data_IF_105552451244
#
_entry.id   IF_105552451244
#
_cell.length_a   1.000
_cell.length_b   1.000
_cell.length_c   1.000
_cell.angle_alpha   90.00
_cell.angle_beta   90.00
_cell.angle_gamma   90.00
#
_symmetry.space_group_name_H-M   'P 1'
#
loop_
_entity.id
_entity.type
_entity.pdbx_description
1 polymer ?
#
# COMPACT_ATOMS: atom_id res chain seq x y z
N UNK A 1 6.35 -54.62 7.67
CA UNK A 1 7.98 -53.27 8.21
C UNK A 1 7.37 -51.72 8.02
N UNK A 2 7.00 -51.21 8.97
CA UNK A 2 6.03 -50.09 8.61
C UNK A 2 6.63 -49.01 8.56
N UNK A 3 6.28 -47.95 7.56
CA UNK A 3 6.64 -46.90 7.32
C UNK A 3 5.96 -45.87 7.52
N UNK A 4 5.31 -46.04 9.20
CA UNK A 4 4.91 -45.80 10.01
C UNK A 4 5.55 -45.21 11.26
N UNK A 5 7.02 -45.47 11.52
CA UNK A 5 8.18 -45.31 12.46
C UNK A 5 9.44 -44.51 11.91
N UNK A 6 9.01 -43.86 11.38
CA UNK A 6 9.79 -42.63 10.87
C UNK A 6 9.47 -41.03 10.65
N UNK A 7 8.70 -40.07 11.63
CA UNK A 7 9.27 -39.25 12.13
C UNK A 7 9.08 -38.86 13.33
N UNK A 8 9.93 -38.32 14.11
CA UNK A 8 10.16 -37.92 15.92
C UNK A 8 8.56 -37.03 16.08
N UNK A 9 7.68 -37.29 16.97
CA UNK A 9 6.72 -36.95 17.40
C UNK A 9 6.96 -35.53 17.46
N UNK A 10 6.85 -34.66 16.53
CA UNK A 10 6.88 -33.27 16.62
C UNK A 10 6.03 -33.07 18.04
N UNK A 11 7.02 -32.19 18.58
CA UNK A 11 7.19 -31.75 20.45
C UNK A 11 6.36 -30.96 20.41
N UNK A 12 5.43 -30.91 21.38
CA UNK A 12 3.90 -30.72 21.58
C UNK A 12 4.20 -29.06 21.97
N UNK A 13 5.69 -29.14 22.56
CA UNK A 13 6.25 -27.19 22.52
C UNK A 13 6.76 -26.86 20.98
N UNK A 14 7.18 -27.16 20.27
CA UNK A 14 6.75 -27.35 18.81
C UNK A 14 5.77 -26.49 17.98
N UNK A 15 5.16 -27.53 18.52
CA UNK A 15 3.87 -27.60 17.74
C UNK A 15 2.97 -26.18 18.51
N UNK A 16 3.38 -26.25 19.51
CA UNK A 16 2.64 -24.71 20.34
C UNK A 16 2.88 -23.54 20.06
N UNK A 17 4.30 -23.48 19.84
CA UNK A 17 5.08 -22.50 19.32
C UNK A 17 4.48 -22.06 17.33
N UNK A 18 4.55 -23.25 16.48
CA UNK A 18 3.81 -22.62 15.65
C UNK A 18 2.75 -22.82 15.31
N UNK A 19 1.81 -22.53 16.32
CA UNK A 19 0.15 -22.60 16.49
C UNK A 19 0.38 -20.72 17.03
N UNK A 20 1.66 -20.73 17.92
CA UNK A 20 1.36 -18.77 18.33
C UNK A 20 2.40 -18.21 17.40
N UNK A 21 2.97 -18.52 16.68
CA UNK A 21 3.34 -18.07 15.32
C UNK A 21 2.47 -17.83 14.10
N UNK A 22 1.50 -18.85 14.53
CA UNK A 22 0.49 -18.59 13.22
C UNK A 22 -0.57 -17.71 13.69
N UNK A 23 -0.50 -17.62 14.94
CA UNK A 23 -1.38 -16.74 15.71
C UNK A 23 -1.14 -15.31 15.20
N UNK A 24 0.20 -14.76 15.14
CA UNK A 24 1.00 -13.28 15.58
C UNK A 24 0.29 -12.39 14.49
N UNK A 25 -0.36 -11.09 15.15
CA UNK A 25 -0.90 -10.32 14.01
C UNK A 25 0.19 -10.27 12.74
N UNK A 26 -0.40 -9.57 11.46
CA UNK A 26 0.28 -8.58 10.93
C UNK A 26 0.23 -7.20 11.29
N UNK A 27 1.38 -6.68 11.45
CA UNK A 27 1.59 -5.27 11.42
C UNK A 27 1.73 -4.37 10.54
N UNK A 28 0.46 -3.49 9.91
CA UNK A 28 0.38 -2.37 8.73
C UNK A 28 0.76 -1.07 8.97
N UNK A 29 1.88 -0.75 9.25
CA UNK A 29 1.66 0.91 9.43
C UNK A 29 1.36 1.59 8.46
N UNK A 30 0.57 2.50 8.63
CA UNK A 30 0.74 3.88 7.65
C UNK A 30 0.82 4.94 8.11
N UNK A 31 2.13 5.74 7.30
CA UNK A 31 2.50 6.89 8.03
C UNK A 31 2.25 8.15 6.68
N UNK A 32 2.89 9.25 6.82
CA UNK A 32 2.59 10.36 5.95
C UNK A 32 2.40 11.85 6.31
N UNK A 33 2.56 12.75 5.90
CA UNK A 33 2.27 14.13 6.15
C UNK A 33 1.25 14.14 6.78
N UNK A 34 0.39 15.02 7.63
CA UNK A 34 -0.68 15.72 8.02
C UNK A 34 -1.45 15.52 6.41
N UNK A 35 -2.89 15.26 6.63
CA UNK A 35 -3.86 15.96 5.48
C UNK A 35 -3.40 14.42 4.43
N UNK A 36 -2.93 14.17 4.23
CA UNK A 36 -2.64 12.94 3.38
C UNK A 36 -3.81 12.15 3.03
N UNK A 37 -4.11 11.85 3.71
CA UNK A 37 -5.60 10.84 3.55
C UNK A 37 -4.90 9.41 4.29
N UNK A 38 -4.32 9.42 5.19
CA UNK A 38 -3.81 8.18 5.84
C UNK A 38 -5.20 7.14 6.50
N UNK A 39 -5.85 8.17 7.02
CA UNK A 39 -7.37 7.47 8.20
C UNK A 39 -7.86 7.04 6.95
N UNK A 40 -8.08 7.82 5.82
CA UNK A 40 -8.94 8.00 4.42
C UNK A 40 -8.86 6.25 3.75
N UNK A 41 -7.96 6.13 3.54
CA UNK A 41 -7.18 5.00 2.91
C UNK A 41 -6.93 3.85 3.92
N UNK A 42 -7.14 4.15 5.22
CA UNK A 42 -7.42 2.81 5.87
C UNK A 42 -8.93 2.35 5.83
N UNK A 43 -9.40 3.83 6.06
CA UNK A 43 -11.15 3.13 6.21
C UNK A 43 -11.65 2.51 4.58
N UNK A 44 -11.01 3.35 3.37
CA UNK A 44 -11.56 2.12 1.99
C UNK A 44 -10.47 0.94 1.66
N UNK A 45 -9.48 0.88 2.50
CA UNK A 45 -8.99 -0.59 2.19
C UNK A 45 -9.62 -1.81 3.43
N UNK A 46 -9.89 -1.49 4.25
CA UNK A 46 -10.17 -2.46 5.09
C UNK A 46 -11.63 -2.48 5.85
N UNK A 47 -12.42 -1.62 5.55
CA UNK A 47 -13.92 -1.42 5.31
C UNK A 47 -14.15 -1.07 6.78
N UNK A 48 -13.28 -0.01 7.36
CA UNK A 48 -13.56 0.66 9.17
C UNK A 48 -14.06 1.69 8.91
N UNK A 49 -14.48 2.22 10.59
CA UNK A 49 -15.13 3.39 10.46
C UNK A 49 -14.14 4.39 11.61
N UNK A 50 -12.96 4.85 10.69
CA UNK A 50 -12.01 5.70 11.93
C UNK A 50 -12.38 7.08 11.59
N UNK A 51 -12.49 7.83 12.53
CA UNK A 51 -12.89 9.52 12.66
C UNK A 51 -11.63 10.05 11.48
N UNK A 52 -12.46 10.46 10.67
CA UNK A 52 -11.75 11.45 9.48
C UNK A 52 -12.21 12.98 9.68
N UNK A 53 -11.76 14.05 10.01
CA UNK A 53 -12.01 15.53 9.86
C UNK A 53 -11.33 15.85 8.85
N UNK A 54 -11.93 16.95 7.78
CA UNK A 54 -11.62 17.41 6.61
C UNK A 54 -10.54 18.96 7.17
N UNK A 55 -11.06 19.17 8.40
CA UNK A 55 -10.27 20.48 8.16
C UNK A 55 -9.08 20.62 9.70
N UNK A 56 -9.61 19.65 10.21
CA UNK A 56 -8.36 19.16 11.93
C UNK A 56 -7.80 18.09 11.72
N UNK A 57 -6.21 17.94 12.03
CA UNK A 57 -5.73 16.42 12.02
C UNK A 57 -6.47 15.74 13.23
N UNK A 58 -7.00 14.75 13.18
CA UNK A 58 -7.63 13.84 14.33
C UNK A 58 -6.34 13.02 15.06
N UNK A 59 -5.45 12.44 14.52
CA UNK A 59 -4.30 11.87 14.94
C UNK A 59 -3.27 12.71 15.65
N UNK A 60 -3.34 12.59 16.68
CA UNK A 60 -2.16 13.26 17.33
C UNK A 60 -1.45 11.96 18.52
N UNK A 61 -1.79 11.00 18.73
CA UNK A 61 -1.13 9.73 18.92
C UNK A 61 -0.95 8.60 17.90
N UNK A 62 0.28 7.64 18.28
CA UNK A 62 -0.30 6.66 16.96
C UNK A 62 -1.44 5.83 17.90
N UNK A 63 -2.45 5.24 16.72
CA UNK A 63 -3.65 4.73 16.84
C UNK A 63 -3.47 3.21 16.22
N UNK A 64 -3.50 2.43 17.52
CA UNK A 64 -3.74 1.12 17.05
C UNK A 64 -5.09 0.79 16.64
N UNK A 65 -5.22 -0.18 15.37
CA UNK A 65 -6.89 -0.42 15.21
C UNK A 65 -6.53 -2.21 14.97
N UNK A 66 -7.37 -2.50 15.62
CA UNK A 66 -7.30 -3.83 15.53
C UNK A 66 -8.95 -4.49 14.43
N UNK A 67 -8.40 -5.24 13.28
CA UNK A 67 -9.61 -5.62 13.13
C UNK A 67 -9.08 -7.51 13.00
N UNK A 68 -10.35 -8.06 12.95
CA UNK A 68 -10.33 -9.44 13.34
C UNK A 68 -11.39 -9.48 12.20
N UNK A 69 -10.83 -10.20 11.62
CA UNK A 69 -11.89 -11.23 10.58
C UNK A 69 -12.49 -12.28 10.89
N UNK A 70 -13.21 -12.76 10.33
CA UNK A 70 -13.84 -14.09 10.75
C UNK A 70 -12.59 -15.57 10.96
N UNK A 71 -11.40 -15.23 10.62
CA UNK A 71 -10.42 -15.52 11.30
C UNK A 71 -9.93 -15.70 12.74
N UNK A 72 -9.27 -16.58 13.63
CA UNK A 72 -9.00 -16.40 14.73
C UNK A 72 -7.62 -15.62 14.61
N UNK A 73 -7.70 -14.09 13.62
CA UNK A 73 -6.08 -13.86 13.26
C UNK A 73 -6.47 -12.25 13.03
N UNK A 74 -5.65 -11.08 13.89
CA UNK A 74 -5.68 -10.04 14.05
C UNK A 74 -4.86 -9.23 13.10
N UNK A 75 -5.07 -8.24 12.39
CA UNK A 75 -4.61 -7.54 11.86
C UNK A 75 -4.43 -5.95 12.50
N UNK A 76 -3.42 -5.41 12.99
CA UNK A 76 -2.73 -4.34 13.25
C UNK A 76 -2.26 -3.26 12.80
N UNK A 77 -3.43 -2.30 12.27
CA UNK A 77 -2.97 -1.11 11.56
C UNK A 77 -2.45 0.74 12.42
N UNK A 78 -1.42 0.79 12.48
CA UNK A 78 -1.12 1.70 13.01
C UNK A 78 -1.27 3.33 12.37
N UNK A 79 -1.78 4.16 12.39
CA UNK A 79 -2.00 5.57 12.09
C UNK A 79 -1.03 6.15 12.83
N UNK A 80 0.04 6.92 11.96
CA UNK A 80 1.17 7.60 12.99
C UNK A 80 0.86 9.28 12.99
N UNK A 81 1.02 10.14 13.69
CA UNK A 81 0.99 11.28 13.88
C UNK A 81 1.71 11.93 12.02
N UNK A 82 0.94 13.03 11.76
CA UNK A 82 1.38 13.53 10.66
C UNK A 82 2.99 13.76 10.61
N UNK A 83 3.62 13.60 9.61
CA UNK A 83 5.12 13.85 9.11
C UNK A 83 5.13 15.42 9.55
N UNK A 84 5.24 16.30 10.09
CA UNK A 84 5.88 17.90 10.28
C UNK A 84 4.89 18.64 11.29
N UNK A 85 4.07 18.09 12.06
CA UNK A 85 3.01 18.85 13.20
C UNK A 85 3.80 19.33 14.36
N UNK A 86 5.11 18.32 14.71
CA UNK A 86 6.06 19.06 15.63
C UNK A 86 7.15 19.40 15.26
N UNK A 87 8.18 19.94 15.17
CA UNK A 87 9.31 20.33 14.69
C UNK A 87 9.77 19.44 14.57
N UNK A 88 10.69 18.74 13.57
CA UNK A 88 11.09 17.09 12.75
C UNK A 88 12.48 17.36 13.54
N UNK A 89 13.23 18.49 14.50
CA UNK A 89 14.26 18.21 15.47
C UNK A 89 13.60 17.16 16.59
N UNK A 90 12.72 16.80 17.07
CA UNK A 90 12.08 16.18 17.98
C UNK A 90 12.59 15.02 18.09
N UNK A 91 13.96 14.54 18.45
CA UNK A 91 14.19 13.47 18.46
C UNK A 91 13.36 12.06 19.27
N UNK A 92 12.41 11.88 19.94
CA UNK A 92 11.06 11.53 20.35
C UNK A 92 10.40 10.81 19.54
N UNK A 93 10.03 11.92 18.51
CA UNK A 93 9.37 11.71 17.43
C UNK A 93 9.70 10.72 16.08
N UNK A 94 11.28 10.66 16.40
CA UNK A 94 11.75 10.05 14.73
C UNK A 94 12.22 8.52 15.63
N UNK A 95 12.30 8.46 16.83
CA UNK A 95 12.70 7.84 17.97
C UNK A 95 11.24 6.86 17.68
N UNK A 96 10.29 7.10 18.22
CA UNK A 96 8.97 6.64 17.54
C UNK A 96 8.70 6.02 16.42
N UNK A 97 9.12 6.86 15.75
CA UNK A 97 8.54 6.27 14.27
C UNK A 97 10.25 5.49 13.71
N UNK A 98 10.48 5.02 14.01
CA UNK A 98 12.46 4.30 14.03
C UNK A 98 11.18 2.73 14.66
N UNK A 99 10.91 3.01 15.76
CA UNK A 99 10.36 1.72 16.88
C UNK A 99 9.33 1.39 16.19
N UNK A 100 8.12 1.86 15.41
CA UNK A 100 7.20 1.44 15.14
C UNK A 100 7.32 0.54 13.43
N UNK A 101 8.40 1.89 13.03
CA UNK A 101 8.51 0.70 11.79
C UNK A 101 9.52 -0.61 12.04
N UNK A 102 10.42 -0.26 12.76
CA UNK A 102 11.15 -1.67 12.96
C UNK A 102 10.01 -2.77 13.28
N UNK A 103 8.86 -2.43 14.06
CA UNK A 103 8.40 -3.75 14.63
C UNK A 103 7.12 -3.83 13.71
N UNK A 104 6.87 -3.38 12.35
CA UNK A 104 5.80 -3.14 11.16
C UNK A 104 5.91 -4.64 10.49
N UNK A 105 5.40 -5.38 10.05
CA UNK A 105 5.56 -6.04 8.43
C UNK A 105 5.49 -5.53 7.28
N UNK A 106 4.50 -4.95 7.14
CA UNK A 106 4.87 -3.71 6.29
C UNK A 106 4.25 -2.25 6.42
N UNK A 107 4.56 -1.13 5.99
CA UNK A 107 4.37 -0.27 6.18
C UNK A 107 4.34 0.54 4.85
N UNK A 108 2.74 1.15 4.60
CA UNK A 108 2.46 2.16 3.67
C UNK A 108 2.82 3.85 4.07
N UNK A 109 3.70 4.08 3.19
CA UNK A 109 4.22 5.66 3.07
C UNK A 109 2.73 6.17 1.80
N UNK A 110 2.28 7.04 2.60
CA UNK A 110 1.04 7.73 2.10
C UNK A 110 1.57 9.34 1.67
N UNK A 111 1.60 9.74 0.59
CA UNK A 111 1.73 10.67 -0.69
C UNK A 111 0.93 11.72 -0.81
N UNK A 112 0.54 13.13 -0.69
CA UNK A 112 -0.45 13.94 -1.14
C UNK A 112 -0.38 13.72 -3.10
N UNK A 113 -0.76 13.33 -3.68
CA UNK A 113 -0.85 13.14 -5.29
C UNK A 113 -0.04 14.91 -5.51
N UNK A 114 -0.59 15.67 -5.30
CA UNK A 114 -0.24 16.92 -5.65
C UNK A 114 0.85 17.80 -4.99
N UNK A 115 1.45 17.25 -4.29
CA UNK A 115 2.73 17.73 -3.65
C UNK A 115 4.03 17.78 -4.49
N UNK A 116 4.05 18.58 -4.71
CA UNK A 116 5.04 19.50 -5.22
C UNK A 116 6.66 19.72 -4.90
N UNK A 117 6.59 19.33 -3.67
CA UNK A 117 7.87 19.47 -3.27
C UNK A 117 8.32 18.00 -2.38
N UNK A 118 8.46 17.03 -3.14
CA UNK A 118 9.01 15.44 -2.79
C UNK A 118 10.27 15.36 -1.79
N UNK A 119 10.52 16.57 -1.35
CA UNK A 119 11.78 17.27 -0.63
C UNK A 119 11.62 17.25 0.46
N UNK A 120 10.42 17.33 1.34
CA UNK A 120 10.09 17.64 2.75
C UNK A 120 9.63 15.43 2.95
N UNK A 121 9.38 15.16 2.47
CA UNK A 121 9.34 13.48 2.27
C UNK A 121 10.31 12.64 2.03
N UNK A 122 11.30 12.94 1.49
CA UNK A 122 12.49 11.97 0.72
C UNK A 122 13.60 12.89 2.13
N UNK A 123 13.61 13.93 2.41
CA UNK A 123 14.66 14.40 3.63
C UNK A 123 13.73 13.43 5.09
N UNK A 124 12.62 13.50 5.09
CA UNK A 124 12.33 12.29 6.60
C UNK A 124 12.66 11.31 6.11
N UNK A 125 12.44 10.17 4.92
CA UNK A 125 13.02 8.98 4.70
C UNK A 125 14.18 9.43 5.07
N UNK A 126 15.15 9.84 4.54
CA UNK A 126 16.47 9.90 5.12
C UNK A 126 16.98 10.19 6.68
N UNK A 127 15.86 11.19 7.37
CA UNK A 127 16.41 11.08 8.50
C UNK A 127 16.27 9.85 9.28
N UNK A 128 14.41 9.17 8.92
CA UNK A 128 14.62 7.90 9.45
C UNK A 128 15.32 6.59 9.27
N UNK A 129 15.97 6.59 7.77
CA UNK A 129 16.98 5.14 7.78
C UNK A 129 18.50 5.93 8.57
N UNK A 130 18.89 7.00 8.68
CA UNK A 130 19.56 7.88 9.32
C UNK A 130 19.97 6.96 10.82
N UNK A 131 18.87 6.96 11.23
CA UNK A 131 18.26 6.74 13.15
C UNK A 131 18.97 5.41 13.05
N UNK A 132 18.87 4.87 12.18
CA UNK A 132 18.65 3.66 12.10
C UNK A 132 19.90 2.81 12.25
N UNK A 133 20.48 1.53 13.33
CA UNK A 133 21.95 1.37 13.77
C UNK A 133 22.88 0.65 12.86
N UNK A 134 21.96 0.40 11.68
CA UNK A 134 23.21 -0.45 10.56
C UNK A 134 22.37 -0.48 9.35
N UNK A 135 23.31 -0.84 8.18
CA UNK A 135 22.52 -1.14 7.34
C UNK A 135 21.74 -2.57 7.67
N UNK A 136 21.66 -3.67 7.91
CA UNK A 136 20.59 -4.38 7.99
C UNK A 136 19.45 -3.64 8.50
N UNK A 137 19.23 -2.89 9.36
CA UNK A 137 18.28 -2.39 10.12
C UNK A 137 17.72 -1.34 8.83
N UNK A 138 18.61 -0.99 8.25
CA UNK A 138 17.85 0.02 6.83
C UNK A 138 17.72 -0.67 5.93
N UNK A 139 17.55 -1.53 5.45
CA UNK A 139 18.05 -2.72 4.52
C UNK A 139 15.86 -3.41 5.00
N UNK A 140 15.66 -4.07 6.31
CA UNK A 140 14.61 -4.42 6.82
C UNK A 140 13.57 -3.05 6.77
N UNK A 141 13.99 -1.55 6.98
CA UNK A 141 13.12 -0.88 6.28
C UNK A 141 12.40 -0.75 5.33
N UNK A 142 14.02 -0.09 5.01
CA UNK A 142 13.16 0.44 3.14
C UNK A 142 12.83 -0.81 2.50
N UNK A 143 13.06 -1.82 2.75
CA UNK A 143 12.18 -3.27 1.97
C UNK A 143 11.02 -3.47 2.13
N UNK A 144 10.53 -2.92 3.34
CA UNK A 144 8.70 -3.29 3.45
C UNK A 144 8.19 -1.60 3.77
N UNK A 145 8.68 -1.00 3.09
CA UNK A 145 7.96 0.58 2.96
C UNK A 145 6.90 -0.47 1.47
N UNK A 146 6.20 0.52 1.07
CA UNK A 146 4.89 0.66 -0.17
C UNK A 146 4.58 2.09 0.10
N UNK A 147 5.00 2.90 -1.19
CA UNK A 147 5.15 3.96 -1.44
C UNK A 147 3.56 4.78 -2.24
N UNK A 148 2.71 5.04 -1.70
CA UNK A 148 1.33 5.25 -2.24
C UNK A 148 1.09 7.09 -2.48
N UNK A 149 0.63 7.32 -3.64
CA UNK A 149 -0.28 8.44 -4.15
C UNK A 149 -1.33 8.71 -3.26
N UNK A 150 -1.87 9.30 -2.56
CA UNK A 150 -3.11 9.74 -2.11
C UNK A 150 -4.03 10.76 -2.99
N UNK A 151 -4.79 10.67 -2.94
CA UNK A 151 -5.68 11.72 -3.66
C UNK A 151 -5.75 11.90 -4.99
N UNK A 152 -5.31 11.05 -5.57
CA UNK A 152 -5.09 11.54 -7.06
C UNK A 152 -6.16 11.54 -8.13
N UNK A 153 -7.52 11.63 -7.09
CA UNK A 153 -9.21 12.42 -7.86
C UNK A 153 -8.71 13.71 -7.81
N UNK A 154 -8.00 14.03 -7.06
CA UNK A 154 -7.53 15.98 -7.02
C UNK A 154 -6.71 16.10 -8.29
N UNK A 155 -6.28 15.42 -9.08
CA UNK A 155 -5.56 15.39 -10.58
C UNK A 155 -6.26 16.39 -11.70
N UNK A 156 -6.57 17.43 -11.57
CA UNK A 156 -7.43 18.16 -12.37
C UNK A 156 -6.56 19.18 -13.70
N UNK A 157 -6.80 19.35 -14.53
CA UNK A 157 -7.56 18.28 -15.45
C UNK A 157 -6.44 17.86 -16.29
N UNK A 158 -7.30 16.52 -17.01
CA UNK A 158 -8.99 16.62 -17.41
C UNK A 158 -9.40 15.44 -17.11
N UNK A 159 -10.99 15.22 -17.07
CA UNK A 159 -11.83 14.70 -15.82
C UNK A 159 -11.95 12.87 -16.11
N UNK A 160 -12.01 12.70 -14.64
CA UNK A 160 -12.01 10.68 -14.44
C UNK A 160 -13.79 10.31 -15.15
N UNK A 161 -13.21 9.44 -15.64
CA UNK A 161 -14.46 8.36 -16.25
C UNK A 161 -15.19 7.67 -15.09
N UNK A 162 -16.48 7.36 -14.81
CA UNK A 162 -17.64 6.67 -14.53
C UNK A 162 -18.42 5.86 -14.83
N UNK A 163 -17.24 4.26 -14.51
CA UNK A 163 -18.09 3.23 -15.65
C UNK A 163 -19.11 2.71 -14.95
N UNK A 164 -20.78 3.00 -15.14
CA UNK A 164 -21.99 2.88 -14.30
C UNK A 164 -21.67 0.92 -14.89
N UNK A 165 -22.53 -0.04 -13.91
CA UNK A 165 -22.92 -0.99 -13.79
C UNK A 165 -24.51 -1.09 -13.07
N UNK A 166 -25.33 -0.99 -13.41
CA UNK A 166 -26.51 -0.92 -12.77
C UNK A 166 -26.64 0.04 -11.63
N UNK A 167 -26.64 0.06 -10.25
CA UNK A 167 -26.28 1.10 -9.40
C UNK A 167 -24.79 1.27 -8.87
N UNK A 168 -23.95 0.68 -9.26
CA UNK A 168 -22.59 0.70 -8.90
C UNK A 168 -22.04 1.46 -9.70
N UNK A 169 -20.62 1.35 -9.78
CA UNK A 169 -19.40 1.72 -11.04
C UNK A 169 -17.85 1.74 -10.01
N UNK A 170 -17.44 2.00 -11.42
CA UNK A 170 -15.43 2.08 -10.76
C UNK A 170 -15.66 3.49 -11.80
N UNK A 171 -14.26 4.25 -11.32
CA UNK A 171 -13.89 5.04 -11.63
C UNK A 171 -12.67 5.17 -12.48
N UNK A 172 -12.07 5.36 -13.28
CA UNK A 172 -11.10 5.15 -14.20
C UNK A 172 -10.48 6.46 -14.34
N UNK A 173 -9.05 6.59 -14.41
CA UNK A 173 -8.75 7.66 -15.14
C UNK A 173 -8.63 7.91 -16.50
N UNK A 174 -9.43 8.86 -17.13
CA UNK A 174 -8.78 9.20 -18.71
C UNK A 174 -7.18 8.94 -19.23
N UNK A 175 -6.95 8.55 -20.76
CA UNK A 175 -5.99 8.66 -21.06
C UNK A 175 -4.51 9.38 -20.84
N UNK A 176 -4.82 10.68 -20.41
CA UNK A 176 -4.16 11.91 -20.32
C UNK A 176 -3.82 11.98 -18.59
N UNK A 177 -4.90 11.96 -17.92
CA UNK A 177 -4.72 11.70 -16.52
C UNK A 177 -3.71 10.34 -15.70
N UNK A 178 -4.15 9.22 -17.02
CA UNK A 178 -3.56 8.22 -16.81
C UNK A 178 -1.76 8.28 -17.13
N UNK A 179 -1.42 8.84 -18.19
CA UNK A 179 0.10 9.29 -18.49
C UNK A 179 0.34 10.10 -17.87
N UNK A 180 -0.09 11.36 -16.49
CA UNK A 180 0.30 11.93 -15.48
C UNK A 180 0.79 11.06 -14.14
N UNK A 181 -0.39 10.14 -13.92
CA UNK A 181 -0.34 9.35 -13.01
C UNK A 181 1.22 8.57 -13.20
N UNK A 182 1.41 8.21 -14.46
CA UNK A 182 2.57 6.89 -14.74
C UNK A 182 3.91 8.15 -14.38
N UNK A 183 3.66 9.34 -14.84
CA UNK A 183 4.98 9.97 -15.29
C UNK A 183 5.38 10.48 -13.29
N UNK A 184 4.15 10.66 -12.78
CA UNK A 184 4.54 11.01 -10.90
C UNK A 184 4.63 9.38 -10.56
N UNK A 185 4.67 8.25 -10.97
CA UNK A 185 5.07 7.07 -10.49
C UNK A 185 6.15 7.07 -10.56
N UNK A 186 7.11 6.73 -11.63
CA UNK A 186 8.65 7.32 -12.54
C UNK A 186 9.31 8.56 -11.55
N UNK A 187 8.80 9.47 -11.74
CA UNK A 187 9.38 10.49 -10.84
C UNK A 187 9.81 10.05 -9.02
N UNK A 188 8.38 10.28 -8.60
CA UNK A 188 8.84 9.27 -7.18
C UNK A 188 9.60 8.40 -6.89
N UNK A 189 9.76 7.28 -7.53
CA UNK A 189 9.86 6.08 -7.56
C UNK A 189 11.85 6.30 -7.76
N UNK A 190 11.96 7.50 -8.64
CA UNK A 190 13.69 7.68 -8.49
C UNK A 190 13.69 8.85 -7.27
N UNK A 191 13.01 9.26 -6.94
CA UNK A 191 13.50 9.98 -5.87
C UNK A 191 13.36 9.55 -4.39
N UNK A 192 12.64 8.16 -4.00
CA UNK A 192 12.18 7.45 -2.69
C UNK A 192 13.11 6.28 -2.92
N UNK A 193 13.38 5.62 -3.58
CA UNK A 193 13.37 4.20 -3.79
C UNK A 193 14.75 4.30 -4.68
N UNK A 194 14.98 4.81 -5.73
CA UNK A 194 16.71 4.75 -6.23
C UNK A 194 17.91 5.07 -5.55
N UNK A 195 17.77 6.12 -4.29
CA UNK A 195 18.72 6.98 -3.58
C UNK A 195 18.58 5.44 -2.63
N UNK A 196 18.49 4.39 -2.07
CA UNK A 196 18.34 3.72 -1.68
C UNK A 196 18.05 2.18 -2.48
N UNK A 197 18.40 2.14 -3.61
CA UNK A 197 18.87 1.24 -4.22
C UNK A 197 19.42 -0.22 -4.07
N UNK A 198 20.77 0.37 -3.16
CA UNK A 198 21.78 -0.58 -2.94
C UNK A 198 21.83 -1.05 -1.84
N UNK A 199 20.86 -0.82 -0.82
CA UNK A 199 20.64 -1.45 0.53
C UNK A 199 19.20 -1.96 0.39
N UNK A 200 18.81 -2.15 -0.83
CA UNK A 200 17.13 -2.89 -1.01
C UNK A 200 16.59 -3.93 -0.96
N UNK A 201 16.06 -5.05 -0.37
CA UNK A 201 16.14 -6.60 -1.05
C UNK A 201 14.43 -6.63 -0.85
N UNK A 202 13.49 -6.75 -1.98
CA UNK A 202 12.28 -6.65 -2.36
C UNK A 202 11.78 -8.48 -1.83
N UNK A 203 10.99 -8.61 -1.34
CA UNK A 203 10.31 -9.79 -1.21
C UNK A 203 9.25 -10.47 -1.94
N UNK A 204 8.50 -11.58 -2.33
CA UNK A 204 7.76 -12.38 -2.91
C UNK A 204 7.72 -13.78 -2.47
N UNK A 205 6.28 -14.15 -2.33
CA UNK A 205 6.07 -15.74 -2.08
C UNK A 205 6.45 -16.73 -3.26
N UNK A 206 6.99 -17.44 -2.71
CA UNK A 206 7.13 -19.03 -3.64
C UNK A 206 6.28 -19.83 -3.96
N UNK A 207 5.86 -19.85 -5.54
CA UNK A 207 4.73 -20.43 -6.27
C UNK A 207 5.10 -22.08 -5.34
N UNK A 208 6.27 -22.31 -6.41
CA UNK A 208 6.95 -23.72 -6.32
C UNK A 208 8.37 -23.14 -6.34
N UNK A 209 9.07 -24.28 -6.49
CA UNK A 209 10.90 -23.91 -6.57
C UNK A 209 10.93 -23.16 -7.42
N UNK A 210 12.16 -22.31 -6.89
CA UNK A 210 12.41 -21.22 -8.05
C UNK A 210 13.97 -21.11 -7.68
N UNK A 211 14.57 -21.33 -9.55
CA UNK A 211 15.78 -21.82 -9.56
C UNK A 211 16.41 -20.55 -10.89
N UNK A 212 17.01 -19.77 -10.69
CA UNK A 212 17.40 -18.63 -11.70
C UNK A 212 18.91 -18.37 -11.42
N UNK A 213 19.57 -18.55 -12.70
CA UNK A 213 21.29 -18.02 -12.38
C UNK A 213 21.41 -16.60 -12.89
N UNK A 214 20.88 -16.08 -11.51
CA UNK A 214 21.30 -13.80 -11.45
C UNK A 214 21.37 -14.05 -10.14
N UNK A 215 22.56 -13.21 -9.87
CA UNK A 215 23.05 -13.00 -8.55
C UNK A 215 22.30 -11.55 -7.98
N UNK A 216 21.36 -11.32 -8.84
CA UNK A 216 20.59 -10.55 -8.35
C UNK A 216 19.37 -10.96 -7.09
N UNK A 217 19.32 -12.25 -7.38
CA UNK A 217 18.05 -13.10 -6.96
C UNK A 217 18.81 -14.03 -5.82
N UNK A 218 17.70 -14.02 -4.72
CA UNK A 218 18.37 -15.54 -3.64
C UNK A 218 16.58 -15.94 -3.63
N UNK A 219 16.59 -17.21 -2.64
CA UNK A 219 15.34 -17.91 -2.23
C UNK A 219 15.45 -19.03 -0.87
N UNK A 220 14.30 -18.72 -0.38
CA UNK A 220 14.52 -19.45 0.73
C UNK A 220 13.12 -20.80 1.02
N UNK A 221 12.78 -21.56 1.70
CA UNK A 221 11.75 -21.93 1.71
C UNK A 221 10.34 -21.42 1.53
N UNK A 222 10.55 -19.89 1.76
CA UNK A 222 9.25 -19.34 1.27
C UNK A 222 8.65 -18.06 0.78
N UNK A 223 10.39 -17.74 0.44
CA UNK A 223 10.43 -16.10 -0.64
C UNK A 223 11.21 -16.13 -1.26
N UNK A 224 11.13 -15.47 -2.67
CA UNK A 224 12.03 -15.18 -3.41
C UNK A 224 12.54 -13.60 -3.24
N UNK A 225 13.76 -13.27 -3.29
CA UNK A 225 14.44 -12.22 -2.66
C UNK A 225 14.86 -11.67 -3.67
N UNK A 226 14.76 -10.16 -4.34
CA UNK A 226 15.47 -9.46 -5.41
C UNK A 226 16.04 -8.08 -4.68
N UNK A 227 17.46 -8.15 -4.59
CA UNK A 227 18.15 -7.28 -4.69
C UNK A 227 18.35 -5.54 -5.39
N UNK A 228 17.89 -4.45 -4.60
CA UNK A 228 18.00 -3.53 -5.64
C UNK A 228 16.78 -3.39 -6.06
N UNK A 229 16.26 -2.65 -7.24
CA UNK A 229 15.35 -2.40 -8.20
C UNK A 229 15.24 -2.65 -9.51
N UNK A 230 14.06 -3.57 -9.57
CA UNK A 230 13.58 -4.14 -10.91
C UNK A 230 13.04 -3.33 -11.81
N UNK A 231 13.82 -3.07 -13.39
CA UNK A 231 13.77 -2.00 -14.33
C UNK A 231 12.38 -3.02 -15.52
N UNK A 232 11.71 -2.15 -15.69
CA UNK A 232 10.45 -2.53 -16.96
C UNK A 232 11.63 -3.62 -18.20
N UNK A 233 12.69 -3.39 -18.69
CA UNK A 233 13.26 -3.71 -19.47
C UNK A 233 13.86 -4.94 -18.94
N UNK A 234 14.41 -4.95 -17.36
CA UNK A 234 14.86 -5.79 -17.05
C UNK A 234 14.23 -6.76 -16.55
N UNK A 235 12.70 -6.47 -16.12
CA UNK A 235 11.66 -7.67 -16.19
C UNK A 235 11.46 -8.17 -17.46
N UNK A 236 11.41 -7.41 -18.51
CA UNK A 236 11.34 -8.47 -19.67
C UNK A 236 11.87 -8.97 -19.97
N UNK A 237 13.45 -9.07 -19.67
CA UNK A 237 14.18 -9.93 -20.05
C UNK A 237 13.71 -10.97 -19.36
N UNK A 238 14.00 -10.44 -18.21
CA UNK A 238 14.05 -12.00 -16.98
C UNK A 238 12.63 -12.73 -17.29
N UNK A 239 11.58 -12.57 -17.54
CA UNK A 239 10.31 -13.61 -18.30
C UNK A 239 10.47 -14.13 -19.56
N UNK A 240 11.18 -13.15 -20.53
CA UNK A 240 11.80 -14.39 -21.56
C UNK A 240 12.71 -15.26 -21.36
N UNK A 241 13.96 -14.54 -20.37
CA UNK A 241 14.64 -15.81 -19.86
C UNK A 241 13.88 -17.07 -19.27
N UNK A 242 13.15 -16.94 -18.39
CA UNK A 242 12.73 -17.79 -17.41
C UNK A 242 11.23 -17.62 -17.29
N UNK A 243 10.40 -18.33 -18.37
CA UNK A 243 9.11 -17.86 -18.53
C UNK A 243 8.60 -18.43 -17.45
N UNK A 244 8.51 -19.38 -16.78
CA UNK A 244 8.15 -20.18 -15.44
C UNK A 244 7.62 -19.22 -14.14
N UNK A 245 9.00 -18.78 -14.21
CA UNK A 245 9.04 -17.65 -13.21
C UNK A 245 7.91 -15.89 -13.55
N UNK A 246 7.09 -15.87 -14.78
CA UNK A 246 6.85 -14.79 -14.31
C UNK A 246 6.13 -13.93 -13.61
N UNK A 247 5.35 -14.53 -13.36
CA UNK A 247 4.70 -14.53 -12.21
C UNK A 247 5.64 -14.21 -10.56
N UNK A 248 6.24 -14.40 -10.42
CA UNK A 248 7.67 -14.20 -9.61
C UNK A 248 7.73 -12.57 -9.46
N UNK A 249 8.53 -12.56 -10.87
CA UNK A 249 9.20 -11.74 -11.38
C UNK A 249 7.95 -9.81 -11.23
N UNK A 250 6.96 -10.29 -11.92
CA UNK A 250 5.87 -9.41 -11.75
C UNK A 250 5.36 -8.84 -10.27
N UNK A 251 5.39 -10.06 -9.22
CA UNK A 251 4.93 -9.20 -8.14
C UNK A 251 6.38 -8.50 -7.45
N UNK A 252 7.53 -9.04 -7.62
CA UNK A 252 8.20 -8.56 -7.35
C UNK A 252 8.79 -6.80 -7.91
N UNK A 253 8.58 -6.82 -9.42
CA UNK A 253 8.42 -5.23 -9.90
C UNK A 253 7.54 -4.56 -9.39
N UNK A 254 5.97 -5.06 -8.83
CA UNK A 254 5.13 -4.54 -8.68
C UNK A 254 5.17 -3.98 -7.40
N UNK A 255 5.94 -4.80 -6.57
CA UNK A 255 6.30 -4.32 -4.64
C UNK A 255 7.13 -3.20 -5.16
N UNK A 256 8.14 -3.06 -5.71
CA UNK A 256 8.98 -1.33 -6.26
C UNK A 256 8.26 -0.53 -6.76
N UNK A 257 7.04 -0.67 -7.16
CA UNK A 257 6.85 0.66 -7.58
C UNK A 257 5.62 1.43 -7.23
N UNK A 258 5.38 2.92 -7.29
CA UNK A 258 4.56 4.22 -6.22
C UNK A 258 3.19 4.06 -6.82
N UNK A 259 2.53 3.60 -5.87
CA UNK A 259 0.91 3.06 -5.92
C UNK A 259 0.18 4.25 -6.21
N UNK A 260 -0.52 4.68 -7.47
CA UNK A 260 -1.22 5.87 -7.26
C UNK A 260 -2.97 5.46 -6.53
N UNK A 261 -3.31 6.20 -5.82
CA UNK A 261 -4.58 5.67 -5.05
C UNK A 261 -5.40 6.99 -4.94
N UNK A 262 -6.78 6.86 -5.39
CA UNK A 262 -8.20 7.76 -4.63
C UNK A 262 -8.76 6.97 -3.35
N UNK A 263 -8.84 7.29 -1.93
CA UNK A 263 -9.96 6.32 -1.50
C UNK A 263 -11.36 6.82 -1.54
N UNK A 264 -11.11 7.97 -1.98
CA UNK A 264 -12.82 8.62 -2.27
C UNK A 264 -13.53 7.64 -3.88
N UNK A 265 -12.69 7.82 -4.84
CA UNK A 265 -13.01 7.51 -5.53
C UNK A 265 -12.88 5.54 -6.14
N UNK A 266 -12.06 5.28 -4.95
CA UNK A 266 -12.08 4.04 -4.69
C UNK A 266 -11.18 3.02 -5.72
N UNK A 267 -10.16 4.24 -6.21
CA UNK A 267 -9.22 3.73 -7.30
C UNK A 267 -7.84 3.51 -6.69
N UNK A 268 -7.29 2.15 -7.31
CA UNK A 268 -5.89 2.23 -6.67
C UNK A 268 -6.01 1.17 -5.37
N UNK A 269 -6.96 1.09 -4.89
CA UNK A 269 -7.05 0.32 -4.02
C UNK A 269 -6.65 -1.52 -3.27
N UNK A 270 -7.37 -2.04 -4.75
CA UNK A 270 -6.87 -3.52 -4.89
C UNK A 270 -4.97 -3.75 -5.51
N UNK A 271 -4.47 -3.03 -5.86
CA UNK A 271 -3.17 -2.87 -6.16
C UNK A 271 -2.71 -2.60 -4.86
N UNK A 272 -2.49 -1.47 -4.44
CA UNK A 272 -2.40 -1.82 -2.80
C UNK A 272 -2.12 -2.40 -1.67
N UNK A 273 -3.76 -3.57 -2.06
CA UNK A 273 -3.64 -4.35 -1.12
C UNK A 273 -3.11 -5.46 -1.52
N UNK A 274 -2.77 -5.77 -2.83
CA UNK A 274 -2.20 -6.91 -3.27
C UNK A 274 -0.58 -7.04 -2.92
N UNK A 275 0.35 -5.63 -3.34
CA UNK A 275 1.33 -5.30 -2.84
C UNK A 275 1.54 -5.00 -1.53
N UNK A 276 0.60 -4.77 -0.23
CA UNK A 276 1.05 -5.96 0.86
C UNK A 276 0.69 -6.78 1.42
N UNK A 277 -0.14 -7.69 0.74
CA UNK A 277 -0.25 -9.48 0.45
C UNK A 277 1.44 -10.20 0.12
N UNK A 278 1.50 -9.44 -1.26
CA UNK A 278 3.05 -10.20 -1.60
C UNK A 278 4.06 -9.67 -0.84
N UNK A 279 4.00 -8.82 -0.18
CA UNK A 279 5.18 -8.68 1.37
C UNK A 279 4.98 -9.67 2.45
N UNK A 280 3.60 -9.99 2.74
CA UNK A 280 3.82 -10.44 3.86
C UNK A 280 3.30 -12.23 3.82
N UNK A 281 3.35 -12.86 2.43
CA UNK A 281 3.45 -13.80 1.74
C UNK A 281 2.21 -14.51 1.79
N UNK A 282 2.28 -15.96 1.77
CA UNK A 282 1.11 -17.12 1.20
C UNK A 282 -0.31 -16.81 2.47
N UNK A 283 0.27 -17.05 3.32
CA UNK A 283 -0.18 -17.17 4.93
C UNK A 283 -0.83 -15.43 4.79
N UNK A 284 -1.04 -14.89 4.50
CA UNK A 284 -1.23 -13.18 4.18
C UNK A 284 -2.65 -13.24 3.02
N UNK A 285 -2.91 -14.18 2.14
CA UNK A 285 -3.84 -14.31 1.44
C UNK A 285 -5.39 -15.09 2.24
N UNK A 286 -4.87 -15.70 3.17
CA UNK A 286 -6.03 -15.91 3.62
C UNK A 286 -6.28 -14.97 4.73
N UNK A 287 -5.60 -14.95 5.43
CA UNK A 287 -5.97 -13.45 6.49
C UNK A 287 -6.72 -12.21 5.97
N UNK A 288 -5.90 -11.86 4.21
CA UNK A 288 -6.68 -11.01 3.84
C UNK A 288 -7.87 -11.17 2.91
N UNK A 289 -8.54 -12.32 3.03
CA UNK A 289 -9.36 -13.02 1.77
C UNK A 289 -10.59 -12.14 2.04
N UNK A 290 -11.20 -11.82 3.20
CA UNK A 290 -12.39 -11.14 3.59
C UNK A 290 -12.41 -9.94 2.75
N UNK A 291 -11.36 -9.18 2.20
CA UNK A 291 -10.80 -7.79 1.75
C UNK A 291 -10.55 -7.97 0.77
N UNK A 292 -10.42 -9.09 -0.08
CA UNK A 292 -9.92 -9.43 -1.13
C UNK A 292 -11.25 -9.75 -1.76
N UNK A 293 -12.20 -10.59 -1.49
CA UNK A 293 -13.48 -11.43 -2.03
C UNK A 293 -14.74 -10.20 -2.16
N UNK A 294 -14.24 -9.36 -1.29
CA UNK A 294 -15.01 -8.27 -1.71
C UNK A 294 -14.92 -7.74 -3.06
N UNK A 295 -15.25 -8.18 -3.87
CA UNK A 295 -14.97 -7.24 -5.60
C UNK A 295 -16.00 -6.04 -5.36
N UNK A 296 -16.36 -5.29 -4.45
CA UNK A 296 -16.47 -4.11 -4.48
C UNK A 296 -15.23 -2.97 -3.87
N UNK A 297 -13.99 -3.50 -3.87
CA UNK A 297 -12.69 -2.73 -2.65
C UNK A 297 -12.83 -1.61 -4.06
N UNK A 298 -13.32 -1.74 -5.60
CA UNK A 298 -12.74 -0.58 -6.75
C UNK A 298 -14.28 -0.06 -7.18
N UNK A 299 -15.75 -0.63 -6.45
CA UNK A 299 -17.17 -0.11 -6.94
C UNK A 299 -17.38 1.09 -5.84
N UNK A 300 -17.86 2.09 -6.18
CA UNK A 300 -18.57 2.71 -5.58
C UNK A 300 -19.90 3.29 -6.16
N UNK A 301 -20.97 3.31 -4.99
CA UNK A 301 -22.49 3.27 -5.60
C UNK A 301 -22.43 4.67 -6.45
N UNK A 302 -23.95 4.11 -7.36
CA UNK A 302 -23.88 5.89 -8.10
C UNK A 302 -24.48 6.26 -7.49
N UNK A 303 -25.43 6.20 -6.18
CA UNK A 303 -25.74 7.72 -5.22
C UNK A 303 -24.76 8.47 -4.96
N UNK A 304 -23.44 7.70 -4.34
CA UNK A 304 -21.87 8.47 -3.62
C UNK A 304 -21.20 8.59 -4.71
N UNK A 305 -21.44 8.28 -6.35
CA UNK A 305 -20.28 8.70 -7.48
C UNK A 305 -21.07 10.38 -7.85
N UNK A 306 -22.75 10.21 -7.61
CA UNK A 306 -23.09 11.70 -7.66
C UNK A 306 -22.82 12.76 -7.18
N UNK A 307 -22.85 12.65 -5.71
CA UNK A 307 -21.50 13.38 -4.93
C UNK A 307 -20.61 13.75 -4.57
N UNK A 308 -19.85 13.35 -5.82
CA UNK A 308 -18.46 13.22 -5.93
C UNK A 308 -18.21 14.31 -6.76
N UNK A 309 -18.81 13.79 -8.20
CA UNK A 309 -18.66 15.19 -9.36
C UNK A 309 -19.73 16.36 -9.21
N UNK A 310 -19.53 16.76 -7.82
CA UNK A 310 -20.32 17.95 -7.69
C UNK A 310 -20.21 19.69 -8.91
N UNK A 311 -20.69 19.20 -10.04
CA UNK A 311 -20.67 20.35 -10.69
C UNK A 311 -22.36 20.61 -10.91
N UNK A 312 -22.42 21.92 -9.86
CA UNK A 312 -23.32 22.69 -10.09
C UNK A 312 -23.33 24.10 -10.80
N UNK A 313 -24.36 24.15 -11.52
CA UNK A 313 -24.18 25.62 -12.21
C UNK A 313 -24.94 26.19 -12.00
N UNK A 314 -24.91 27.50 -11.41
CA UNK A 314 -25.62 28.43 -10.92
C UNK A 314 -25.95 29.18 -11.92
N UNK A 315 -27.27 29.78 -12.52
CA UNK A 315 -27.36 31.23 -13.57
C UNK A 315 -27.71 32.37 -12.19
N UNK A 316 -26.93 32.91 -12.15
CA UNK A 316 -27.08 34.30 -11.27
C UNK A 316 -27.94 35.42 -11.78
N UNK A 317 -28.23 35.58 -12.96
CA UNK A 317 -29.17 36.58 -13.46
C UNK A 317 -30.33 35.75 -13.37
N UNK A 318 -30.41 34.70 -13.33
CA UNK A 318 -31.73 34.00 -13.56
C UNK A 318 -31.99 33.25 -12.05
N UNK A 319 -31.39 33.97 -11.58
CA UNK A 319 -31.51 32.69 -9.70
C UNK A 319 -31.89 31.16 -9.54
N UNK A 320 -31.44 31.08 -10.85
CA UNK A 320 -31.74 29.18 -10.35
C UNK A 320 -30.35 28.67 -10.78
N UNK A 321 -30.34 26.96 -10.40
CA UNK A 321 -29.74 26.12 -10.76
C UNK A 321 -30.06 25.39 -12.47
N UNK A 322 -28.99 25.51 -13.09
CA UNK A 322 -28.89 25.43 -14.42
C UNK A 322 -29.03 23.85 -14.77
N UNK A 323 -27.85 23.61 -14.15
CA UNK A 323 -27.50 22.07 -13.84
C UNK A 323 -26.90 21.70 -12.45
N UNK A 324 -27.19 20.70 -11.77
CA UNK A 324 -26.68 20.11 -10.79
C UNK A 324 -26.47 18.13 -11.34
N UNK A 325 -25.26 17.83 -10.99
CA UNK A 325 -25.46 16.89 -11.20
C UNK A 325 -26.06 15.81 -10.13
N UNK A 326 -26.01 16.02 -9.20
CA UNK A 326 -26.66 15.28 -8.01
C UNK A 326 -28.19 15.18 -8.42
N UNK A 327 -28.80 15.86 -9.10
CA UNK A 327 -30.26 15.73 -9.57
C UNK A 327 -30.56 14.95 -10.80
N UNK A 328 -29.40 14.52 -11.62
CA UNK A 328 -29.22 14.07 -12.86
C UNK A 328 -29.92 12.65 -12.69
N UNK A 329 -30.59 12.37 -13.93
CA UNK A 329 -31.25 10.76 -13.65
C UNK A 329 -30.23 10.17 -14.59
N UNK A 330 -28.91 9.30 -14.01
CA UNK A 330 -27.99 8.98 -14.27
C UNK A 330 -28.07 7.28 -14.41
#
# INVERSE_FOLDING_TARGET
MDLEKSVPILNNAVLKTLEKEEKKPFIVSVIGQTGVGKSSLINALFSVNLATDPVQPCTKEIEKIIIKGNSNYELWFYDLPGIGESEISDKKYIDSYRDQLLQSDVVIWSIHSDNRSTTFDSMNLKRILSSLSDDEERSAVISKLIFVLTKVDLLTPPPWIFVKRRDIGKFIPNKETRNILDYKAKYYQSTFLKPHAEIMTSKTYLDHEFRVDESQFSCDSNYVYCKGILSEVRLSELQKKYPDYTKVFERLYVSQQILPCSSLFRFGLYEILLAVINKLGKNAIFRFRNFLDDTKLDEVSLVKARNYCNILIFDQEQEKTIFDLSKQEL
#
